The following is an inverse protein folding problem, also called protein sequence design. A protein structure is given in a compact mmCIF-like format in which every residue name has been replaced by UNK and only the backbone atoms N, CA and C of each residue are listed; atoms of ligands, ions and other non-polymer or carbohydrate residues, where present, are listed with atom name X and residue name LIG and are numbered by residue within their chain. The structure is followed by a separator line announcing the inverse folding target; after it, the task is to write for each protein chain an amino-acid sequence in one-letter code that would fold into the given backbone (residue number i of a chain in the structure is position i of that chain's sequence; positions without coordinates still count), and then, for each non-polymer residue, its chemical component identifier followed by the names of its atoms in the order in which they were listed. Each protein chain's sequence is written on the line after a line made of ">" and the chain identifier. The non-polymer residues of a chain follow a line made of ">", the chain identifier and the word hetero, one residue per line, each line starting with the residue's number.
data_IF_589859258017
#
_entry.id   IF_589859258017
#
_cell.length_a   1.000
_cell.length_b   1.000
_cell.length_c   1.000
_cell.angle_alpha   90.00
_cell.angle_beta   90.00
_cell.angle_gamma   90.00
#
_symmetry.space_group_name_H-M   'P 1'
#
loop_
_entity.id
_entity.type
_entity.pdbx_description
1 polymer ?
#
# COMPACT_ATOMS: atom_id res chain seq x y z
N UNK A 1 -6.15 -39.21 -17.88
CA UNK A 1 -5.24 -38.74 -16.18
C UNK A 1 -3.92 -38.33 -16.36
N UNK A 2 -3.89 -37.41 -17.11
CA UNK A 2 -2.65 -36.48 -17.36
C UNK A 2 -1.93 -35.83 -16.00
N UNK A 3 -0.89 -36.73 -15.17
CA UNK A 3 -0.24 -35.47 -14.43
C UNK A 3 1.09 -34.74 -14.97
N UNK A 4 0.63 -33.71 -15.48
CA UNK A 4 1.83 -32.28 -15.81
C UNK A 4 2.59 -32.59 -14.81
N UNK A 5 4.16 -32.93 -15.54
CA UNK A 5 5.78 -33.02 -14.55
C UNK A 5 6.09 -31.35 -14.85
N UNK A 6 5.84 -30.90 -13.97
CA UNK A 6 6.60 -29.32 -14.39
C UNK A 6 6.14 -28.53 -14.46
N UNK A 7 5.34 -27.52 -13.70
CA UNK A 7 4.47 -26.51 -14.02
C UNK A 7 3.24 -26.42 -13.81
N UNK A 8 2.36 -25.56 -12.93
CA UNK A 8 1.08 -25.39 -12.50
C UNK A 8 0.19 -25.45 -13.88
N UNK A 9 -0.94 -25.77 -14.42
CA UNK A 9 -1.90 -25.58 -15.63
C UNK A 9 -2.91 -24.42 -15.34
N UNK A 10 -1.93 -23.18 -16.26
CA UNK A 10 -2.58 -22.21 -16.29
C UNK A 10 -4.10 -22.23 -16.27
N UNK A 11 -4.51 -22.91 -17.07
CA UNK A 11 -6.17 -23.20 -17.77
C UNK A 11 -6.84 -22.94 -16.44
N UNK A 12 -6.59 -24.04 -14.93
CA UNK A 12 -6.93 -24.73 -13.81
C UNK A 12 -6.56 -23.47 -12.84
N UNK A 13 -5.89 -22.83 -13.07
CA UNK A 13 -5.09 -21.88 -12.29
C UNK A 13 -6.27 -20.80 -12.61
N UNK A 14 -6.69 -19.82 -13.98
CA UNK A 14 -7.41 -18.97 -14.00
C UNK A 14 -8.86 -19.63 -13.54
N UNK A 15 -9.12 -20.82 -13.63
CA UNK A 15 -10.68 -21.36 -13.36
C UNK A 15 -11.08 -21.55 -12.10
N UNK A 16 -9.49 -21.68 -11.24
CA UNK A 16 -9.45 -21.26 -9.87
C UNK A 16 -10.10 -19.92 -9.00
N UNK A 17 -9.09 -18.98 -9.77
CA UNK A 17 -9.15 -17.84 -9.63
C UNK A 17 -10.98 -17.45 -9.61
N UNK A 18 -11.78 -17.89 -11.01
CA UNK A 18 -12.99 -17.15 -10.75
C UNK A 18 -13.82 -17.49 -10.18
N UNK A 19 -13.83 -19.39 -9.66
CA UNK A 19 -14.45 -19.69 -8.54
C UNK A 19 -14.06 -18.45 -6.98
N UNK A 20 -12.72 -18.67 -7.06
CA UNK A 20 -12.94 -17.79 -5.42
C UNK A 20 -13.33 -16.60 -5.36
N UNK A 21 -12.76 -15.70 -6.58
CA UNK A 21 -13.82 -14.34 -7.00
C UNK A 21 -14.99 -14.37 -6.49
N UNK A 22 -16.18 -15.59 -7.33
CA UNK A 22 -17.27 -15.79 -7.06
C UNK A 22 -17.55 -15.97 -5.45
N UNK A 23 -16.56 -16.83 -4.65
CA UNK A 23 -16.90 -17.18 -3.35
C UNK A 23 -16.75 -15.49 -2.35
N UNK A 24 -15.90 -14.72 -2.87
CA UNK A 24 -15.94 -13.08 -2.55
C UNK A 24 -16.75 -12.54 -2.77
N UNK A 25 -17.32 -12.15 -3.91
CA UNK A 25 -18.85 -11.86 -4.04
C UNK A 25 -19.99 -12.41 -3.18
N UNK A 26 -19.94 -13.62 -3.10
CA UNK A 26 -21.16 -14.74 -2.55
C UNK A 26 -20.79 -13.82 -0.44
N UNK A 27 -19.86 -13.61 -0.39
CA UNK A 27 -19.68 -13.56 1.21
C UNK A 27 -19.85 -12.20 1.22
N UNK A 28 -19.49 -11.04 0.64
CA UNK A 28 -19.63 -9.41 0.58
C UNK A 28 -21.34 -9.29 0.34
N UNK A 29 -22.18 -10.16 -0.33
CA UNK A 29 -23.80 -9.79 -0.13
C UNK A 29 -23.80 -10.57 1.02
N UNK A 30 -23.44 -11.66 1.72
CA UNK A 30 -23.79 -11.98 3.00
C UNK A 30 -23.49 -10.93 4.25
N UNK A 31 -21.98 -10.44 4.15
CA UNK A 31 -21.89 -9.39 4.53
C UNK A 31 -22.85 -8.02 4.24
N UNK A 32 -23.17 -7.66 3.43
CA UNK A 32 -24.44 -6.50 3.13
C UNK A 32 -26.02 -7.15 4.18
N UNK A 33 -26.42 -8.14 3.92
CA UNK A 33 -27.46 -8.51 4.30
C UNK A 33 -27.40 -8.56 5.69
N UNK A 34 -26.23 -9.04 6.41
CA UNK A 34 -26.11 -9.19 7.94
C UNK A 34 -26.39 -8.00 8.31
N UNK A 35 -25.73 -7.08 7.82
CA UNK A 35 -25.30 -5.67 8.24
C UNK A 35 -26.93 -4.41 8.37
N UNK A 36 -27.59 -4.84 7.11
CA UNK A 36 -28.76 -4.48 6.72
C UNK A 36 -29.72 -5.08 8.24
N UNK A 37 -29.55 -6.08 8.78
CA UNK A 37 -30.39 -7.00 9.69
C UNK A 37 -30.07 -6.41 10.98
N UNK A 38 -28.92 -5.93 11.35
CA UNK A 38 -28.29 -5.48 12.14
C UNK A 38 -28.94 -3.67 12.71
N UNK A 39 -29.14 -2.98 11.29
CA UNK A 39 -29.94 -2.06 11.27
C UNK A 39 -30.90 -1.50 11.57
N UNK A 40 -31.35 -2.83 10.37
CA UNK A 40 -33.26 -2.73 11.51
C UNK A 40 -33.72 -3.21 12.34
N UNK A 41 -32.73 -3.64 13.42
CA UNK A 41 -33.22 -4.23 14.62
C UNK A 41 -33.55 -2.52 16.16
N UNK A 42 -32.83 -1.59 15.30
CA UNK A 42 -33.10 -0.42 15.55
C UNK A 42 -34.48 0.72 15.71
N UNK A 43 -34.94 -0.23 14.63
CA UNK A 43 -36.70 0.34 15.37
C UNK A 43 -37.78 -1.26 15.61
N UNK A 44 -37.56 -2.21 16.15
CA UNK A 44 -37.45 -3.22 17.16
C UNK A 44 -37.35 -3.09 18.28
N UNK A 45 -36.32 -3.23 18.36
CA UNK A 45 -35.54 -3.56 19.83
C UNK A 45 -35.01 -2.11 20.24
N UNK A 46 -34.73 -1.68 21.56
CA UNK A 46 -34.14 -0.39 22.22
C UNK A 46 -34.09 -0.98 23.62
N UNK A 47 -32.38 -0.05 24.43
CA UNK A 47 -32.21 -0.28 25.55
C UNK A 47 -30.51 -0.95 25.49
N UNK A 48 -30.14 -0.96 26.50
CA UNK A 48 -28.73 -1.34 26.79
C UNK A 48 -28.29 -2.17 26.11
N UNK A 49 -29.02 -3.37 26.08
CA UNK A 49 -28.59 -4.59 25.45
C UNK A 49 -28.41 -4.38 24.06
N UNK A 50 -29.20 -3.76 23.14
CA UNK A 50 -29.62 -3.53 22.01
C UNK A 50 -28.04 -2.72 21.49
N UNK A 51 -27.45 -2.10 22.26
CA UNK A 51 -26.53 -0.88 21.91
C UNK A 51 -25.34 -1.84 21.86
N UNK A 52 -24.97 -2.82 22.95
CA UNK A 52 -24.19 -3.57 23.23
C UNK A 52 -23.70 -4.43 22.31
N UNK A 53 -25.06 -5.19 20.81
CA UNK A 53 -25.19 -6.27 20.28
C UNK A 53 -25.11 -5.46 19.01
N UNK A 54 -25.75 -4.38 18.47
CA UNK A 54 -24.82 -3.50 17.47
C UNK A 54 -24.07 -2.95 17.85
N UNK A 55 -22.87 -2.55 18.93
CA UNK A 55 -21.87 -2.22 19.02
C UNK A 55 -20.59 -3.52 18.62
N UNK A 56 -21.30 -5.12 18.64
CA UNK A 56 -20.14 -5.61 18.40
C UNK A 56 -20.11 -6.39 16.71
N UNK A 57 -21.01 -5.43 16.13
CA UNK A 57 -21.16 -5.94 14.56
C UNK A 57 -20.28 -5.59 13.69
N UNK A 58 -19.42 -4.30 13.97
CA UNK A 58 -18.41 -3.55 13.35
C UNK A 58 -17.24 -4.79 13.61
N UNK A 59 -17.04 -5.49 14.73
CA UNK A 59 -15.85 -6.85 14.74
C UNK A 59 -16.19 -7.74 13.88
N UNK A 60 -17.68 -8.03 13.98
CA UNK A 60 -17.33 -9.44 13.20
C UNK A 60 -17.46 -8.85 11.63
N UNK A 61 -18.29 -7.56 11.42
CA UNK A 61 -18.12 -7.06 9.98
C UNK A 61 -16.66 -6.72 9.28
N UNK A 62 -15.85 -6.45 9.90
CA UNK A 62 -14.68 -6.55 9.66
C UNK A 62 -13.73 -7.40 9.53
N UNK A 63 -13.25 -8.80 10.52
CA UNK A 63 -13.61 -9.79 10.88
C UNK A 63 -13.95 -10.66 9.06
N UNK A 64 -15.14 -10.53 8.78
CA UNK A 64 -15.72 -10.98 7.23
C UNK A 64 -15.40 -9.98 6.10
N UNK A 65 -14.87 -8.85 6.18
CA UNK A 65 -14.05 -7.97 5.69
C UNK A 65 -12.59 -8.42 5.37
N UNK A 66 -11.96 -8.92 6.11
CA UNK A 66 -10.60 -9.71 6.52
C UNK A 66 -10.55 -10.81 5.41
N UNK A 67 -11.78 -11.63 5.77
CA UNK A 67 -12.10 -12.60 4.73
C UNK A 67 -12.13 -13.10 3.17
N UNK A 68 -12.43 -11.43 2.60
CA UNK A 68 -12.69 -10.94 1.55
C UNK A 68 -11.92 -10.85 0.94
N UNK A 69 -11.05 -9.88 1.30
CA UNK A 69 -9.51 -9.62 0.97
C UNK A 69 -9.15 -10.79 1.17
N UNK A 70 -8.56 -11.92 1.85
CA UNK A 70 -8.03 -13.07 1.37
C UNK A 70 -8.53 -13.54 0.45
N UNK A 71 -9.51 -13.90 -0.06
CA UNK A 71 -9.98 -14.47 -1.43
C UNK A 71 -9.99 -13.61 -2.40
N UNK A 72 -9.70 -12.41 -2.07
CA UNK A 72 -9.27 -11.72 -3.58
C UNK A 72 -7.86 -11.49 -3.86
N UNK A 73 -6.87 -11.67 -2.73
CA UNK A 73 -5.83 -11.70 -2.55
C UNK A 73 -5.01 -12.96 -3.17
N UNK A 74 -6.22 -14.12 -2.87
CA UNK A 74 -5.63 -15.83 -3.40
C UNK A 74 -6.02 -15.99 -5.07
N UNK A 75 -7.47 -15.31 -5.25
CA UNK A 75 -7.63 -14.87 -6.63
C UNK A 75 -6.30 -14.56 -7.77
N UNK A 76 -5.89 -13.13 -7.06
CA UNK A 76 -5.23 -12.38 -7.43
C UNK A 76 -4.06 -13.02 -8.17
N UNK A 77 -3.12 -13.62 -6.79
CA UNK A 77 -2.13 -14.77 -7.14
C UNK A 77 -2.22 -15.81 -7.82
N UNK A 78 -3.69 -16.67 -8.07
CA UNK A 78 -3.88 -17.82 -8.86
C UNK A 78 -3.97 -16.88 -10.43
N UNK A 79 -3.83 -15.75 -10.52
CA UNK A 79 -4.38 -14.93 -11.65
C UNK A 79 -2.41 -14.86 -12.42
N UNK A 80 -1.28 -14.25 -11.45
CA UNK A 80 -0.16 -13.72 -11.67
C UNK A 80 0.41 -15.04 -11.96
N UNK A 81 0.48 -16.08 -11.36
CA UNK A 81 1.18 -17.53 -11.62
C UNK A 81 0.84 -18.27 -13.09
N UNK A 82 -0.77 -18.17 -13.34
CA UNK A 82 -1.13 -18.02 -14.75
C UNK A 82 -0.51 -17.49 -15.45
N UNK A 83 0.25 -16.36 -15.90
CA UNK A 83 0.48 -15.38 -16.18
C UNK A 83 1.91 -15.56 -16.46
N UNK A 84 2.58 -15.84 -15.48
CA UNK A 84 3.99 -16.77 -15.60
C UNK A 84 4.27 -17.41 -16.07
N UNK A 85 3.22 -18.35 -15.79
CA UNK A 85 3.20 -19.98 -16.69
C UNK A 85 3.07 -19.52 -18.20
N UNK A 86 2.15 -18.76 -18.16
CA UNK A 86 2.47 -18.12 -20.39
C UNK A 86 3.54 -17.73 -20.58
N UNK A 87 4.14 -16.55 -19.48
CA UNK A 87 5.56 -15.85 -20.37
C UNK A 87 6.69 -16.57 -20.61
N UNK A 88 6.70 -17.60 -19.57
CA UNK A 88 7.92 -18.89 -19.22
C UNK A 88 7.62 -19.89 -20.35
N UNK A 89 6.19 -20.01 -21.18
CA UNK A 89 5.86 -20.73 -22.04
C UNK A 89 6.48 -19.90 -23.71
N UNK A 90 6.23 -18.69 -23.47
CA UNK A 90 6.19 -18.00 -24.82
C UNK A 90 7.76 -16.72 -25.15
N UNK A 91 8.71 -17.37 -24.55
CA UNK A 91 10.12 -16.93 -24.54
C UNK A 91 10.45 -17.04 -26.19
N UNK A 92 9.99 -15.61 -26.90
CA UNK A 92 10.54 -15.47 -28.39
C UNK A 92 9.33 -14.64 -29.03
N UNK A 93 9.61 -13.58 -28.81
CA UNK A 93 8.85 -12.20 -29.91
C UNK A 93 8.57 -10.85 -29.16
N UNK A 94 9.25 -10.18 -29.18
CA UNK A 94 8.47 -8.54 -29.03
C UNK A 94 7.17 -8.50 -29.37
N UNK A 95 6.62 -6.88 -28.85
CA UNK A 95 5.13 -7.24 -28.83
C UNK A 95 4.34 -6.25 -29.83
N UNK A 96 3.25 -6.61 -30.48
CA UNK A 96 2.18 -5.78 -30.97
C UNK A 96 0.61 -6.90 -30.57
N UNK A 97 -0.12 -6.47 -29.60
CA UNK A 97 -1.27 -5.93 -29.87
C UNK A 97 -2.31 -5.73 -28.81
N UNK A 98 -2.43 -4.43 -28.89
CA UNK A 98 -3.80 -3.85 -27.94
C UNK A 98 -5.04 -4.72 -27.86
N UNK A 99 -5.67 -4.65 -27.02
CA UNK A 99 -7.16 -5.01 -26.71
C UNK A 99 -7.81 -3.96 -25.00
N UNK A 100 -8.81 -3.77 -25.77
CA UNK A 100 -9.55 -2.44 -25.17
C UNK A 100 -10.67 -2.72 -23.54
N UNK A 101 -11.01 -1.76 -22.94
CA UNK A 101 -12.36 -2.03 -21.98
C UNK A 101 -12.81 -2.50 -20.96
N UNK A 102 -12.39 -2.03 -19.76
CA UNK A 102 -13.49 -2.33 -19.03
C UNK A 102 -12.96 -0.89 -17.34
N UNK A 103 -13.28 -0.19 -17.08
CA UNK A 103 -14.82 0.17 -17.00
C UNK A 103 -14.97 0.09 -15.90
N UNK A 104 -14.45 0.74 -14.53
CA UNK A 104 -15.14 1.12 -13.19
C UNK A 104 -15.23 -0.01 -12.19
N UNK A 105 -14.15 -0.41 -11.13
CA UNK A 105 -13.97 -1.45 -10.72
C UNK A 105 -13.40 -0.81 -9.22
N UNK A 106 -13.98 -0.63 -7.88
CA UNK A 106 -13.91 -0.81 -6.62
C UNK A 106 -12.82 -1.06 -6.43
N UNK A 107 -11.48 -0.37 -5.93
CA UNK A 107 -10.37 -0.53 -5.23
C UNK A 107 -10.96 -1.17 -3.79
N UNK A 108 -10.73 -2.56 -3.73
CA UNK A 108 -10.82 -3.44 -2.65
C UNK A 108 -9.84 -3.23 -1.63
N UNK A 109 -9.91 -2.61 -0.68
CA UNK A 109 -8.11 -2.68 0.53
C UNK A 109 -7.58 -4.49 0.28
N UNK A 110 -6.44 -4.46 0.43
CA UNK A 110 -5.75 -5.64 0.58
C UNK A 110 -5.42 -5.87 2.27
N UNK A 111 -5.62 -6.43 3.06
CA UNK A 111 -5.50 -6.68 4.75
C UNK A 111 -4.54 -5.82 5.31
N UNK A 112 -5.26 -4.86 6.10
CA UNK A 112 -4.63 -3.77 6.74
C UNK A 112 -3.66 -4.37 7.14
N UNK A 113 -2.39 -3.57 6.92
CA UNK A 113 -0.87 -2.71 7.52
C UNK A 113 -0.68 -3.11 9.29
N UNK A 114 0.45 -3.83 9.42
CA UNK A 114 0.66 -3.42 10.98
C UNK A 114 1.09 -2.55 11.55
N UNK A 115 0.61 -1.47 11.44
CA UNK A 115 0.84 0.19 12.02
C UNK A 115 1.75 -0.21 13.24
N UNK A 116 2.87 1.12 13.13
CA UNK A 116 3.56 1.72 14.73
C UNK A 116 2.62 1.56 15.58
N UNK A 117 3.17 0.42 16.86
CA UNK A 117 2.28 0.93 18.24
C UNK A 117 1.82 2.05 18.39
N UNK A 118 0.61 2.42 18.53
CA UNK A 118 0.14 3.58 19.17
C UNK A 118 0.58 3.28 20.66
N UNK A 119 1.04 4.35 21.37
CA UNK A 119 1.24 4.43 23.04
C UNK A 119 0.38 4.58 23.87
N UNK A 120 -0.95 4.90 23.20
CA UNK A 120 -1.93 5.63 24.02
C UNK A 120 -3.24 4.28 23.97
N UNK A 121 -2.92 3.09 22.68
CA UNK A 121 -3.71 2.08 22.35
C UNK A 121 -5.25 1.74 22.10
N UNK A 122 -5.69 3.33 21.27
CA UNK A 122 -6.39 3.36 20.66
C UNK A 122 -6.09 3.75 19.23
N UNK A 123 -7.47 3.24 18.68
CA UNK A 123 -7.84 3.13 17.16
C UNK A 123 -8.01 4.80 16.73
N UNK A 124 -8.11 5.55 17.61
CA UNK A 124 -8.76 6.68 17.61
C UNK A 124 -7.21 7.88 16.86
N UNK A 125 -7.35 7.98 15.67
CA UNK A 125 -6.46 8.78 15.02
C UNK A 125 -6.52 10.12 15.28
N UNK A 126 -7.44 10.42 16.12
CA UNK A 126 -7.33 11.65 17.13
C UNK A 126 -7.77 13.40 16.06
N UNK A 127 -7.86 14.18 16.74
CA UNK A 127 -8.31 15.25 16.20
C UNK A 127 -7.64 15.82 14.88
N UNK A 128 -8.28 16.26 14.56
CA UNK A 128 -7.89 17.06 12.96
C UNK A 128 -6.81 18.77 13.60
N UNK A 129 -5.52 18.75 13.34
CA UNK A 129 -4.98 19.58 13.20
C UNK A 129 -5.39 20.83 12.20
N UNK A 130 -5.15 22.13 12.94
CA UNK A 130 -5.61 23.09 10.91
C UNK A 130 -3.75 23.16 10.79
N UNK A 131 -3.41 23.31 9.53
CA UNK A 131 -2.66 23.82 9.64
C UNK A 131 -2.64 25.00 8.26
N UNK A 132 -1.06 26.03 8.04
CA UNK A 132 -0.84 26.99 7.13
C UNK A 132 -0.50 26.28 5.84
N UNK A 133 0.32 27.35 5.41
CA UNK A 133 1.23 26.59 3.97
C UNK A 133 1.90 26.09 4.42
N UNK A 134 2.76 24.78 4.51
CA UNK A 134 3.45 24.02 4.66
C UNK A 134 4.75 24.14 3.61
N UNK A 135 5.90 24.39 3.97
CA UNK A 135 7.09 24.36 3.18
C UNK A 135 7.76 23.73 2.13
N UNK A 136 7.81 23.41 1.19
CA UNK A 136 8.56 22.50 0.06
C UNK A 136 9.48 22.96 -0.48
N UNK A 137 10.39 23.74 0.04
CA UNK A 137 11.52 23.99 -0.10
C UNK A 137 12.90 22.92 -0.56
N UNK A 138 13.73 23.05 -0.91
CA UNK A 138 14.87 21.87 -1.20
C UNK A 138 15.12 21.53 0.32
N UNK A 139 15.00 20.61 0.24
CA UNK A 139 15.87 20.12 1.71
C UNK A 139 14.66 19.45 2.66
N UNK A 140 13.03 19.86 2.11
CA UNK A 140 12.05 19.96 2.92
C UNK A 140 11.17 18.81 2.55
N UNK A 141 11.93 17.86 1.20
CA UNK A 141 11.16 16.81 0.31
C UNK A 141 11.93 15.35 0.09
N UNK A 142 12.68 14.86 1.31
CA UNK A 142 13.18 13.77 0.92
C UNK A 142 12.37 12.53 2.01
N UNK A 143 12.79 11.27 1.27
CA UNK A 143 12.29 10.31 1.48
C UNK A 143 12.30 9.55 3.00
N UNK A 144 13.08 10.65 3.96
CA UNK A 144 13.27 10.30 5.04
C UNK A 144 12.62 11.43 6.16
N UNK A 145 11.96 12.22 5.33
CA UNK A 145 11.45 13.12 6.15
C UNK A 145 9.30 12.55 6.20
N UNK A 146 9.76 11.09 5.90
CA UNK A 146 8.05 10.50 6.15
C UNK A 146 8.21 10.26 7.48
N UNK A 147 7.26 9.76 8.52
CA UNK A 147 6.82 9.16 9.47
C UNK A 147 5.43 8.85 9.51
N UNK A 148 5.13 7.19 8.95
CA UNK A 148 3.85 6.99 9.08
C UNK A 148 3.40 6.69 10.32
N UNK A 149 2.21 7.50 10.65
CA UNK A 149 1.06 7.28 11.22
C UNK A 149 0.13 5.72 11.91
N UNK A 150 -1.49 6.32 12.39
CA UNK A 150 -1.68 4.78 12.22
C UNK A 150 -2.83 4.45 11.14
N UNK A 151 -2.47 5.01 10.54
CA UNK A 151 -2.98 4.17 9.08
C UNK A 151 -2.44 3.30 7.99
N UNK A 152 -2.82 2.28 8.06
CA UNK A 152 -2.22 1.03 7.07
C UNK A 152 -1.24 1.89 5.18
N UNK A 153 -1.22 2.52 5.18
CA UNK A 153 -1.07 3.29 4.00
C UNK A 153 0.86 3.79 3.68
N UNK A 154 1.60 2.36 4.38
CA UNK A 154 2.70 2.51 3.71
C UNK A 154 3.07 2.45 2.35
N UNK A 155 2.00 1.59 1.47
CA UNK A 155 2.12 1.60 0.13
C UNK A 155 2.32 3.16 -0.82
N UNK A 156 1.26 3.81 0.10
CA UNK A 156 1.32 5.34 -0.75
C UNK A 156 2.05 5.70 0.11
N UNK A 157 2.91 5.78 1.39
CA UNK A 157 3.88 6.20 1.53
C UNK A 157 5.00 6.10 1.16
N UNK A 158 5.52 4.84 0.53
CA UNK A 158 6.37 4.46 -0.05
C UNK A 158 6.66 4.27 -1.19
N UNK A 159 5.94 5.01 -2.16
CA UNK A 159 5.59 5.16 -3.65
C UNK A 159 5.89 7.18 -3.67
N UNK A 160 5.57 7.40 -2.28
CA UNK A 160 5.37 9.25 -2.31
C UNK A 160 7.22 9.14 -2.45
N UNK A 161 7.64 8.75 -1.40
CA UNK A 161 8.92 9.12 -0.94
C UNK A 161 10.17 9.11 -1.33
N UNK A 162 10.01 8.47 -2.69
CA UNK A 162 11.33 8.16 -4.01
C UNK A 162 10.83 9.38 -5.15
N UNK A 163 10.05 9.56 -5.19
CA UNK A 163 9.52 11.18 -6.12
C UNK A 163 9.29 12.38 -5.42
N UNK A 164 9.22 12.40 -4.14
CA UNK A 164 9.98 13.19 -3.45
C UNK A 164 11.34 13.98 -3.40
N UNK A 165 12.04 12.86 -3.54
CA UNK A 165 13.58 12.49 -3.03
C UNK A 165 13.90 13.36 -4.55
N UNK A 166 13.71 12.09 -5.80
CA UNK A 166 14.29 12.07 -6.75
C UNK A 166 13.63 13.26 -8.02
N UNK A 167 12.06 13.53 -7.99
CA UNK A 167 11.42 14.66 -8.93
C UNK A 167 10.85 15.53 -7.60
N UNK A 168 11.51 16.53 -6.94
CA UNK A 168 10.99 17.47 -6.15
C UNK A 168 9.69 18.46 -6.39
N UNK A 169 10.11 18.69 -7.99
CA UNK A 169 9.75 19.79 -8.37
C UNK A 169 7.94 18.96 -8.66
N UNK A 170 7.96 17.45 -9.29
CA UNK A 170 6.82 16.72 -9.27
C UNK A 170 6.03 17.61 -7.91
N UNK A 171 6.30 17.21 -7.01
CA UNK A 171 5.82 17.55 -5.29
C UNK A 171 5.21 19.49 -5.55
N UNK A 172 5.95 20.02 -5.88
CA UNK A 172 5.69 21.68 -5.75
C UNK A 172 4.88 21.73 -7.28
N UNK A 173 4.61 21.12 -8.15
CA UNK A 173 4.44 21.29 -9.18
C UNK A 173 1.94 20.97 -9.20
N UNK A 174 1.93 20.09 -8.63
CA UNK A 174 1.26 19.09 -8.16
C UNK A 174 0.39 19.51 -6.78
N UNK A 175 1.06 20.07 -5.96
CA UNK A 175 0.08 20.90 -5.20
C UNK A 175 0.24 22.31 -5.09
N UNK A 176 -1.08 23.32 -4.36
CA UNK A 176 -0.95 24.54 -4.50
C UNK A 176 -1.75 24.73 -2.63
N UNK A 177 -1.55 25.74 -1.80
CA UNK A 177 -1.97 26.06 -0.94
C UNK A 177 -2.73 27.41 -1.23
N UNK A 178 -3.99 27.41 -0.93
CA UNK A 178 -4.80 28.78 -0.86
C UNK A 178 -4.72 29.33 0.30
N UNK A 179 -4.20 30.46 1.12
CA UNK A 179 -4.48 31.08 2.35
C UNK A 179 -6.15 31.71 2.41
N UNK A 180 -6.05 32.23 1.33
CA UNK A 180 -7.64 33.14 1.65
C UNK A 180 -8.97 31.86 1.86
N UNK A 181 -8.64 30.84 1.35
CA UNK A 181 -9.56 29.64 1.52
C UNK A 181 -9.30 28.61 2.34
N UNK A 182 -7.96 28.79 3.05
CA UNK A 182 -7.71 27.71 4.16
C UNK A 182 -8.02 26.46 3.23
N UNK A 183 -7.41 26.32 2.36
CA UNK A 183 -7.33 24.63 1.41
C UNK A 183 -6.20 24.49 0.45
N UNK A 184 -5.98 23.28 0.76
CA UNK A 184 -4.73 22.56 -0.35
C UNK A 184 -5.90 22.26 -1.28
N UNK A 185 -4.96 22.30 -2.32
CA UNK A 185 -5.38 21.44 -4.28
C UNK A 185 -4.42 20.88 -4.48
N UNK A 186 -4.06 19.59 -4.67
CA UNK A 186 -3.49 18.40 -4.55
C UNK A 186 -3.59 17.32 -6.38
N UNK A 187 -3.20 17.77 -7.44
CA UNK A 187 -3.35 17.03 -8.50
C UNK A 187 -2.56 15.60 -8.51
N UNK A 188 -3.86 14.47 -8.35
CA UNK A 188 -3.81 13.01 -8.30
C UNK A 188 -4.50 12.47 -9.78
N UNK A 189 -4.50 11.36 -9.83
CA UNK A 189 -4.67 10.43 -11.23
C UNK A 189 -5.93 9.76 -10.73
N UNK A 190 -6.85 9.61 -11.41
CA UNK A 190 -7.76 8.75 -11.30
C UNK A 190 -7.75 7.53 -12.92
N UNK A 191 -7.72 6.35 -13.16
CA UNK A 191 -7.34 5.69 -14.29
C UNK A 191 -7.07 6.51 -15.23
N UNK A 192 -5.93 6.89 -14.62
CA UNK A 192 -4.45 8.41 -15.56
C UNK A 192 -5.44 9.35 -16.39
N UNK A 193 -6.65 9.72 -15.49
CA UNK A 193 -7.17 10.79 -15.79
C UNK A 193 -6.58 11.93 -14.62
N UNK A 194 -5.89 13.29 -14.86
CA UNK A 194 -6.00 14.17 -13.93
C UNK A 194 -7.08 14.64 -12.60
N UNK A 195 -7.22 14.55 -11.31
CA UNK A 195 -8.07 15.02 -10.75
C UNK A 195 -7.13 15.84 -9.93
N UNK A 196 -7.82 17.52 -9.72
CA UNK A 196 -7.88 18.24 -8.37
C UNK A 196 -8.41 17.79 -7.66
N UNK A 197 -7.89 17.27 -6.19
CA UNK A 197 -8.34 16.75 -5.19
C UNK A 197 -8.32 18.11 -4.54
N UNK A 198 -9.25 18.80 -4.04
CA UNK A 198 -9.12 20.22 -3.23
C UNK A 198 -9.65 19.64 -1.38
N UNK A 199 -8.71 19.51 -0.40
CA UNK A 199 -8.90 19.34 0.68
C UNK A 199 -9.16 20.86 1.63
N UNK A 200 -9.50 20.66 3.19
CA UNK A 200 -9.21 21.59 3.59
C UNK A 200 -7.73 21.83 4.55
N UNK A 201 -7.04 22.66 4.52
CA UNK A 201 -6.01 22.73 5.31
C UNK A 201 -6.25 22.08 6.67
N UNK A 202 -6.05 21.07 7.02
CA UNK A 202 -6.15 20.31 8.49
C UNK A 202 -5.89 18.82 8.09
N UNK A 203 -4.72 18.33 8.76
CA UNK A 203 -4.17 16.95 9.09
C UNK A 203 -4.96 16.65 10.29
N UNK A 204 -4.39 14.57 9.92
CA UNK A 204 -5.10 13.80 11.73
C UNK A 204 -3.86 14.00 12.35
N UNK A 205 -4.15 14.29 14.04
CA UNK A 205 -3.10 14.34 14.82
C UNK A 205 -2.08 13.02 14.83
N UNK A 206 -3.06 11.72 14.46
CA UNK A 206 -1.79 10.48 14.36
C UNK A 206 -1.88 10.08 12.72
N UNK A 207 -1.88 10.97 11.68
CA UNK A 207 -1.63 10.50 10.35
C UNK A 207 -0.09 10.87 9.75
N UNK A 208 0.02 10.39 8.66
CA UNK A 208 1.55 10.87 7.94
C UNK A 208 2.29 12.24 8.84
N UNK A 209 3.34 12.17 9.53
CA UNK A 209 4.27 13.44 9.71
C UNK A 209 5.81 13.11 9.23
N UNK A 210 6.30 14.49 9.94
CA UNK A 210 7.65 14.31 9.98
C UNK A 210 8.20 13.76 10.81
N UNK A 211 9.42 13.42 10.88
CA UNK A 211 10.08 12.96 12.77
C UNK A 211 9.77 13.58 13.52
N UNK A 212 10.10 14.86 13.36
CA UNK A 212 9.55 15.83 14.63
C UNK A 212 7.82 16.09 14.84
N UNK A 213 7.57 15.00 14.77
CA UNK A 213 6.16 15.36 14.55
C UNK A 213 5.37 16.40 14.03
N UNK A 214 5.82 17.09 12.76
CA UNK A 214 5.12 18.07 12.58
C UNK A 214 4.87 17.86 10.97
N UNK A 215 3.30 18.35 10.67
CA UNK A 215 2.71 17.76 9.21
C UNK A 215 3.57 18.42 8.36
N UNK A 216 3.33 17.82 7.02
CA UNK A 216 4.65 18.00 5.68
C UNK A 216 3.63 17.53 4.71
N UNK A 217 4.77 17.35 3.45
CA UNK A 217 4.61 17.18 2.61
C UNK A 217 3.49 15.85 1.75
N UNK A 218 3.40 14.69 2.86
CA UNK A 218 3.36 13.89 3.11
C UNK A 218 1.57 13.69 3.67
N UNK A 219 1.71 13.97 4.79
CA UNK A 219 0.23 14.59 5.71
C UNK A 219 -0.67 15.12 4.80
N UNK A 220 -0.36 16.13 3.58
CA UNK A 220 -0.79 16.50 2.60
C UNK A 220 -1.56 15.44 1.58
N UNK A 221 -0.55 14.62 1.09
CA UNK A 221 -1.15 13.73 0.23
C UNK A 221 -2.10 12.64 0.32
N UNK A 222 -1.45 12.35 1.93
CA UNK A 222 -2.62 11.39 2.76
C UNK A 222 -3.84 11.83 2.71
N UNK A 223 -4.44 12.98 3.18
CA UNK A 223 -5.42 13.56 3.27
C UNK A 223 -6.25 13.60 1.72
N UNK A 224 -5.81 13.94 0.84
CA UNK A 224 -5.62 14.00 -0.39
C UNK A 224 -6.09 12.70 -1.19
N UNK A 225 -5.50 11.58 -0.67
CA UNK A 225 -5.55 10.38 -1.24
C UNK A 225 -6.78 9.64 -0.42
N UNK A 226 -6.81 9.79 0.79
CA UNK A 226 -8.20 9.40 1.23
C UNK A 226 -9.69 10.32 0.94
N UNK A 227 -9.63 11.51 0.52
CA UNK A 227 -10.51 12.12 -0.29
C UNK A 227 -10.63 11.55 -1.35
N UNK A 228 -9.58 11.41 -2.72
CA UNK A 228 -9.94 10.82 -3.88
C UNK A 228 -10.28 9.48 -3.79
N UNK A 229 -10.19 8.26 -2.64
CA UNK A 229 -10.63 7.08 -2.10
C UNK A 229 -11.84 6.63 -1.79
N UNK A 230 -12.48 7.62 -1.34
CA UNK A 230 -13.51 7.60 -0.54
C UNK A 230 -13.74 8.61 0.52
N UNK A 231 -13.03 9.14 0.57
CA UNK A 231 -13.73 10.27 1.75
C UNK A 231 -13.17 9.96 3.25
N UNK A 232 -12.87 8.71 3.81
CA UNK A 232 -12.42 8.24 4.77
C UNK A 232 -10.98 7.83 4.87
N UNK A 233 -10.00 8.02 6.12
CA UNK A 233 -8.35 7.43 5.84
C UNK A 233 -8.71 6.24 5.97
N UNK A 234 -9.89 5.35 6.33
CA UNK A 234 -9.64 3.56 6.07
C UNK A 234 -9.80 3.26 4.81
N UNK A 235 -10.46 4.00 3.76
CA UNK A 235 -10.06 3.66 2.27
C UNK A 235 -8.95 3.48 1.91
N UNK A 236 -8.02 4.03 2.36
CA UNK A 236 -6.33 3.95 2.17
C UNK A 236 -5.43 3.04 2.91
N UNK A 237 -6.40 2.30 4.01
CA UNK A 237 -5.64 1.05 4.76
C UNK A 237 -5.76 -0.29 3.74
N UNK A 238 -4.18 0.09 3.68
CA UNK A 238 -3.91 -1.36 2.81
C UNK A 238 -3.70 -1.42 1.33
N UNK A 239 -2.72 -1.52 0.69
CA UNK A 239 -2.45 -1.50 -0.86
C UNK A 239 -1.25 -1.70 -1.11
N UNK A 240 -1.11 -1.50 -2.80
CA UNK A 240 0.23 -1.34 -3.29
C UNK A 240 0.57 -0.66 -3.82
N UNK A 241 2.16 -0.12 -3.96
CA UNK A 241 2.54 0.80 -4.27
C UNK A 241 2.61 1.08 -5.72
N UNK A 242 2.08 0.66 -6.82
CA UNK A 242 2.31 0.29 -8.34
C UNK A 242 0.84 1.14 -8.46
N UNK A 243 -0.28 1.06 -7.33
CA UNK A 243 -1.50 1.97 -7.30
C UNK A 243 -0.96 3.15 -7.06
N UNK A 244 -0.19 3.18 -6.03
CA UNK A 244 -0.07 4.42 -5.56
C UNK A 244 0.83 5.59 -6.50
N UNK A 245 1.91 4.86 -7.20
CA UNK A 245 2.60 5.49 -8.29
C UNK A 245 1.44 6.04 -9.27
N UNK A 246 0.56 5.18 -9.47
CA UNK A 246 0.00 6.02 -10.66
C UNK A 246 -0.89 6.23 -10.17
N UNK A 247 -1.68 6.53 -9.34
CA UNK A 247 -2.46 7.55 -8.39
C UNK A 247 -1.97 9.01 -8.26
N UNK A 248 -0.43 9.07 -7.94
CA UNK A 248 0.41 10.17 -7.99
C UNK A 248 0.79 10.54 -9.13
N UNK A 249 1.29 9.92 -9.85
CA UNK A 249 1.59 10.40 -11.13
C UNK A 249 1.87 10.61 -12.54
N UNK A 250 0.01 9.48 -12.28
CA UNK A 250 -0.39 9.64 -13.66
C UNK A 250 0.19 8.26 -14.66
N UNK A 251 1.19 7.64 -14.45
CA UNK A 251 2.43 7.01 -15.42
C UNK A 251 2.17 5.81 -15.53
N UNK A 252 2.18 5.18 -16.22
CA UNK A 252 2.57 3.32 -16.44
C UNK A 252 3.14 2.85 -15.01
N UNK A 253 2.72 1.86 -14.78
CA UNK A 253 3.89 1.12 -13.52
C UNK A 253 3.76 -0.34 -13.69
N UNK A 254 4.80 -0.65 -12.66
CA UNK A 254 4.99 -2.17 -13.43
C UNK A 254 5.44 -2.71 -11.83
N UNK A 255 4.48 -3.49 -11.76
CA UNK A 255 4.30 -4.47 -10.55
C UNK A 255 5.24 -5.90 -10.94
N UNK A 256 6.24 -6.48 -10.08
CA UNK A 256 6.92 -7.50 -10.43
C UNK A 256 6.87 -8.38 -9.04
N UNK A 257 7.70 -9.95 -8.75
CA UNK A 257 7.62 -10.39 -8.03
C UNK A 257 9.69 -9.65 -7.34
N UNK A 258 10.06 -10.66 -6.59
CA UNK A 258 10.93 -10.46 -5.91
C UNK A 258 12.07 -10.40 -7.45
N UNK A 259 12.64 -8.96 -7.21
CA UNK A 259 14.03 -8.48 -8.45
C UNK A 259 15.74 -8.78 -7.82
N UNK A 260 16.37 -9.11 -8.88
CA UNK A 260 17.73 -8.89 -8.75
C UNK A 260 18.43 -7.51 -8.32
N UNK A 261 19.50 -7.67 -8.02
CA UNK A 261 19.94 -5.99 -7.72
C UNK A 261 20.44 -5.59 -8.60
N UNK A 262 20.81 -6.67 -9.92
CA UNK A 262 21.11 -6.06 -11.02
C UNK A 262 19.82 -5.47 -11.86
N UNK A 263 18.56 -5.85 -12.00
CA UNK A 263 17.12 -5.06 -12.27
C UNK A 263 16.76 -3.77 -11.44
N UNK A 264 17.13 -3.65 -10.01
CA UNK A 264 17.28 -2.84 -9.17
C UNK A 264 17.80 -1.62 -9.49
N UNK A 265 19.19 -1.98 -9.95
CA UNK A 265 20.04 -0.71 -9.97
C UNK A 265 19.93 -0.10 -11.96
N UNK A 266 19.55 -1.09 -12.30
CA UNK A 266 19.37 -1.01 -13.83
C UNK A 266 17.85 -0.08 -13.89
N UNK A 267 16.69 -0.22 -12.97
CA UNK A 267 15.70 0.68 -13.16
C UNK A 267 15.83 1.63 -12.67
N UNK A 268 16.67 1.92 -11.57
CA UNK A 268 17.38 3.43 -11.10
C UNK A 268 18.33 3.83 -11.40
N UNK A 269 19.32 3.32 -12.53
CA UNK A 269 19.80 3.73 -13.43
C UNK A 269 19.09 4.78 -14.70
N UNK A 270 17.79 3.90 -15.08
CA UNK A 270 17.25 4.51 -15.92
C UNK A 270 16.30 5.11 -15.45
N UNK A 271 16.44 6.14 -14.04
CA UNK A 271 15.17 6.81 -13.60
C UNK A 271 13.88 6.46 -13.34
N UNK A 272 14.24 5.48 -12.95
CA UNK A 272 12.56 4.83 -12.23
C UNK A 272 12.66 5.29 -10.89
N UNK A 273 11.54 4.71 -10.20
CA UNK A 273 11.24 5.06 -8.95
C UNK A 273 10.82 3.64 -8.47
N UNK A 274 11.17 3.50 -7.27
CA UNK A 274 11.00 2.04 -6.73
C UNK A 274 10.28 1.35 -5.69
N UNK A 275 9.75 0.92 -4.89
CA UNK A 275 9.25 0.23 -4.02
C UNK A 275 9.59 -1.43 -3.59
N UNK A 276 9.47 -1.30 -2.51
CA UNK A 276 9.67 -2.78 -2.30
C UNK A 276 8.68 -3.42 -1.46
N UNK A 277 7.86 -4.57 -1.22
CA UNK A 277 7.16 -5.07 -0.22
C UNK A 277 7.79 -6.69 0.08
N UNK A 278 7.43 -6.39 1.57
CA UNK A 278 7.37 -7.94 2.22
C UNK A 278 6.26 -8.64 2.12
N UNK A 279 6.59 -9.96 2.30
CA UNK A 279 5.77 -10.91 2.24
C UNK A 279 4.38 -10.56 3.40
N UNK A 280 3.03 -11.15 2.51
CA UNK A 280 2.02 -11.48 3.60
C UNK A 280 2.19 -12.20 5.19
N UNK A 281 1.66 -11.69 6.05
CA UNK A 281 1.35 -12.81 7.00
C UNK A 281 0.02 -14.24 7.63
N UNK A 282 0.32 -14.53 6.10
CA UNK A 282 -0.54 -15.88 6.00
C UNK A 282 -0.87 -16.52 7.50
N UNK A 283 -1.35 -16.11 8.54
CA UNK A 283 -1.80 -17.04 9.50
C UNK A 283 -2.66 -18.21 8.92
N UNK A 284 -2.14 -19.12 8.08
CA UNK A 284 -2.73 -20.38 7.87
C UNK A 284 -1.90 -21.54 7.85
N UNK A 285 -0.63 -21.26 7.66
CA UNK A 285 0.39 -22.16 7.13
C UNK A 285 1.27 -21.86 9.06
N UNK A 286 1.20 -23.42 9.21
CA UNK A 286 2.38 -23.01 10.68
C UNK A 286 3.86 -23.96 10.22
N UNK A 287 3.90 -23.76 9.19
CA UNK A 287 5.38 -23.94 9.01
C UNK A 287 6.71 -23.44 8.02
N UNK A 288 6.38 -22.06 7.75
CA UNK A 288 7.10 -21.10 7.66
C UNK A 288 7.60 -19.92 8.15
N UNK A 289 8.36 -19.47 8.16
CA UNK A 289 8.36 -17.97 9.31
C UNK A 289 8.67 -16.76 7.96
N UNK A 290 7.48 -16.47 8.00
CA UNK A 290 7.95 -14.81 7.78
C UNK A 290 9.03 -14.12 8.32
N UNK A 291 9.04 -13.23 6.46
CA UNK A 291 10.07 -12.45 7.08
C UNK A 291 11.38 -12.78 8.00
N UNK A 292 12.39 -13.33 7.68
CA UNK A 292 13.86 -13.84 7.93
C UNK A 292 14.59 -12.82 9.33
N UNK A 293 14.30 -11.75 8.72
CA UNK A 293 15.19 -10.83 9.91
C UNK A 293 13.68 -9.84 10.30
N UNK A 294 13.73 -10.04 11.71
CA UNK A 294 13.29 -9.93 12.72
C UNK A 294 12.64 -8.44 12.84
N UNK A 295 13.82 -7.15 12.27
CA UNK A 295 13.81 -6.12 12.10
C UNK A 295 12.99 -4.94 11.06
N UNK A 296 12.70 -6.21 10.35
CA UNK A 296 11.83 -6.31 9.37
C UNK A 296 10.34 -6.27 9.74
N UNK A 297 9.16 -5.51 8.63
CA UNK A 297 8.04 -5.56 9.27
C UNK A 297 7.17 -6.72 8.26
N UNK A 298 6.24 -7.17 8.26
CA UNK A 298 5.75 -8.16 6.94
C UNK A 298 4.73 -7.59 7.13
N UNK A 299 3.70 -7.64 5.81
CA UNK A 299 3.03 -7.16 5.21
C UNK A 299 3.06 -5.63 4.77
N UNK A 300 4.69 -5.06 4.59
CA UNK A 300 4.89 -4.05 4.30
C UNK A 300 5.67 -3.51 2.99
N UNK A 301 5.76 -2.00 2.98
CA UNK A 301 6.06 -1.43 2.00
C UNK A 301 7.31 -0.69 2.30
N UNK A 302 8.76 -0.75 1.45
CA UNK A 302 9.43 -0.02 1.59
C UNK A 302 10.14 0.76 0.39
N UNK A 303 10.84 2.37 0.66
CA UNK A 303 11.25 2.88 0.08
C UNK A 303 12.94 2.23 -0.55
N UNK A 304 12.62 2.02 -1.56
CA UNK A 304 14.57 1.79 -1.97
C UNK A 304 15.23 3.04 -2.43
N UNK A 305 16.04 3.03 -1.93
CA UNK A 305 17.21 4.36 -1.89
C UNK A 305 18.08 3.83 -2.75
N UNK A 306 19.27 2.85 -2.74
CA UNK A 306 20.10 2.63 -3.66
C UNK A 306 20.80 1.39 -3.75
N UNK A 307 21.17 0.14 -4.27
CA UNK A 307 21.74 -0.86 -4.04
C UNK A 307 23.95 -0.03 -4.44
N UNK A 308 24.23 -0.07 -3.60
CA UNK A 308 25.82 0.44 -3.25
C UNK A 308 26.57 -0.61 -2.53
N UNK A 309 28.35 -0.50 -2.73
CA UNK A 309 28.72 -0.93 -1.32
C UNK A 309 28.44 -0.24 -0.33
N UNK A 310 28.45 -1.25 0.88
CA UNK A 310 28.60 -1.32 2.27
C UNK A 310 29.02 -1.69 3.20
N UNK A 311 29.59 -1.57 3.66
CA UNK A 311 30.75 -2.35 5.00
C UNK A 311 31.19 -3.45 3.70
N UNK A 312 31.78 -2.72 3.20
CA UNK A 312 32.27 -4.32 1.93
C UNK A 312 32.24 -5.05 1.06
N UNK A 313 30.56 -4.71 1.16
CA UNK A 313 29.61 -5.65 0.35
C UNK A 313 28.72 -5.06 -0.40
N UNK A 314 28.04 -5.75 -1.52
CA UNK A 314 26.86 -5.16 -2.54
C UNK A 314 25.87 -5.32 -1.96
N UNK A 315 25.08 -4.17 -1.50
CA UNK A 315 24.08 -4.10 -0.36
C UNK A 315 22.87 -3.51 -0.70
N UNK A 316 21.53 -3.32 -0.55
CA UNK A 316 20.52 -2.63 -0.99
C UNK A 316 20.36 -1.67 0.41
N UNK A 317 19.97 -0.47 0.16
CA UNK A 317 19.61 0.31 1.03
C UNK A 317 17.80 0.53 1.14
N UNK A 318 17.49 0.53 2.31
CA UNK A 318 15.74 0.33 2.04
C UNK A 318 15.45 1.60 3.18
N UNK A 319 15.00 2.17 3.21
CA UNK A 319 13.52 3.36 3.83
C UNK A 319 12.67 2.73 4.19
N UNK A 320 12.26 2.76 5.67
CA UNK A 320 10.55 2.44 6.41
C UNK A 320 9.87 3.96 6.46
N UNK A 321 9.21 3.55 5.82
CA UNK A 321 7.71 4.73 6.12
C UNK A 321 7.61 5.13 7.21
N UNK A 322 7.84 4.61 7.90
CA UNK A 322 7.64 4.49 9.91
C UNK A 322 8.78 5.42 10.09
N UNK A 323 9.79 5.92 9.55
CA UNK A 323 10.60 6.91 9.94
C UNK A 323 11.60 6.33 10.16
N UNK A 324 12.55 7.39 10.25
CA UNK A 324 14.00 7.24 10.47
C UNK A 324 14.35 6.01 11.73
N UNK A 325 14.11 6.71 13.12
CA UNK A 325 13.61 5.77 14.13
C UNK A 325 12.51 4.57 14.19
N UNK A 326 12.21 4.48 13.05
CA UNK A 326 11.29 3.49 12.94
C UNK A 326 10.24 2.81 14.24
N UNK A 327 10.23 1.18 14.34
CA UNK A 327 8.99 1.28 15.28
C UNK A 327 8.60 -0.16 15.77
N UNK A 328 7.84 -0.55 16.38
CA UNK A 328 7.87 -1.69 17.17
C UNK A 328 5.97 -2.05 17.15
N UNK A 329 5.84 -3.13 16.32
CA UNK A 329 5.01 -4.31 16.50
C UNK A 329 4.22 -4.74 17.86
N UNK A 330 2.73 -4.97 17.48
CA UNK A 330 2.16 -5.01 18.88
C UNK A 330 2.74 -6.15 19.41
N UNK A 331 2.91 -6.31 20.74
CA UNK A 331 3.40 -7.85 21.38
C UNK A 331 4.55 -8.27 20.70
N UNK A 332 5.30 -7.44 20.00
CA UNK A 332 6.85 -7.77 19.37
C UNK A 332 7.84 -6.54 20.30
N UNK A 333 8.62 -7.49 20.98
CA UNK A 333 9.60 -6.38 21.21
C UNK A 333 11.29 -6.51 20.93
N UNK A 334 11.31 -6.73 19.55
CA UNK A 334 12.02 -6.54 18.24
C UNK A 334 11.75 -4.87 17.53
N UNK A 335 13.00 -4.26 17.61
CA UNK A 335 12.69 -2.91 17.04
C UNK A 335 12.81 -3.16 15.52
N UNK A 336 11.87 -2.72 14.84
CA UNK A 336 11.58 -2.24 13.29
C UNK A 336 12.37 -1.19 12.79
N UNK A 337 13.01 -1.42 11.79
CA UNK A 337 14.57 -0.08 11.83
C UNK A 337 13.94 0.50 10.63
N UNK A 338 14.22 1.92 10.92
CA UNK A 338 13.96 2.64 9.95
C UNK A 338 14.65 2.91 8.85
N UNK A 339 15.72 2.53 8.63
CA UNK A 339 16.73 2.47 7.75
C UNK A 339 17.94 1.06 7.84
N UNK A 340 17.56 0.56 6.62
CA UNK A 340 18.06 -0.94 6.21
C UNK A 340 19.27 -1.06 5.54
N UNK A 341 20.21 -1.98 5.62
CA UNK A 341 21.51 -2.09 4.54
C UNK A 341 21.06 -3.98 4.68
N UNK A 342 20.84 -3.94 3.34
CA UNK A 342 20.93 -6.00 3.22
C UNK A 342 21.56 -6.21 1.97
N UNK A 343 22.13 -7.57 2.26
CA UNK A 343 22.90 -7.98 1.07
C UNK A 343 21.68 -8.47 0.15
N UNK A 344 22.27 -9.60 -1.29
CA UNK A 344 21.22 -9.78 -2.19
C UNK A 344 20.35 -11.03 -1.37
N UNK A 345 21.02 -11.22 -0.95
CA UNK A 345 20.58 -12.84 0.05
C UNK A 345 19.57 -12.52 0.95
N UNK A 346 19.98 -11.34 1.50
CA UNK A 346 18.76 -11.15 2.93
C UNK A 346 18.10 -10.10 2.09
N UNK A 347 17.68 -9.85 1.67
CA UNK A 347 16.35 -8.95 0.31
C UNK A 347 16.01 -10.10 0.23
N UNK A 348 15.87 -10.83 -0.57
CA UNK A 348 15.32 -11.60 -1.25
C UNK A 348 14.67 -12.71 -0.36
N UNK A 349 15.04 -13.19 1.28
CA UNK A 349 15.04 -13.71 2.26
C UNK A 349 13.72 -12.89 2.34
N UNK A 350 13.12 -12.07 1.97
CA UNK A 350 12.61 -11.00 3.03
C UNK A 350 11.65 -10.16 2.11
N UNK A 351 11.85 -10.14 1.25
CA UNK A 351 10.85 -9.32 -0.05
C UNK A 351 10.61 -10.33 -1.55
N UNK A 352 8.88 -9.94 -1.39
CA UNK A 352 8.30 -10.61 -2.59
C UNK A 352 7.55 -9.89 -3.33
N UNK A 353 8.35 -8.17 -3.73
CA UNK A 353 7.33 -7.46 -4.56
C UNK A 353 7.92 -6.51 -4.78
N UNK A 354 8.12 -5.93 -5.83
CA UNK A 354 8.98 -5.03 -6.73
C UNK A 354 7.84 -4.11 -6.96
N UNK A 355 7.73 -2.55 -7.22
CA UNK A 355 6.94 -1.91 -7.85
C UNK A 355 7.90 -0.63 -8.41
N UNK A 356 7.37 -0.30 -9.39
CA UNK A 356 8.39 0.66 -10.21
C UNK A 356 7.54 1.96 -11.46
N UNK A 357 7.85 3.22 -11.25
CA UNK A 357 7.33 3.79 -11.84
C UNK A 357 8.53 4.77 -12.87
N UNK A 358 8.11 5.12 -14.24
CA UNK A 358 9.46 6.58 -14.56
C UNK A 358 9.07 7.38 -13.79
N UNK A 359 10.61 7.70 -13.60
CA UNK A 359 10.64 9.37 -12.76
C UNK A 359 10.57 10.35 -13.85
N UNK A 360 10.46 10.20 -14.78
CA UNK A 360 10.28 11.32 -16.22
C UNK A 360 9.08 10.97 -16.67
N UNK A 361 8.48 12.70 -17.36
CA UNK A 361 7.74 12.45 -18.70
C UNK A 361 8.43 12.00 -19.33
N UNK A 362 8.30 10.46 -20.48
CA UNK A 362 8.92 10.25 -21.25
C UNK A 362 8.88 10.99 -22.74
#
# INVERSE_FOLDING_TARGET
>A
MAIYRKGADPVALLASAERISGYSRELDAVRSHASQAVRDLRGQWGGGDLDAFVGSWPNADAGLAGCLSTFDSMALALRRNARAQHETSQGGGSPFEANPGSGAGNGSGHGGDRNPVNPTGDSDLGPYEKIGAISMADGDLEMTDIEQGQIGDCWLLAALGPIARDDPQFIRDHVTYDDSAGTYTVTLYDDGEAVQVTVDASVIENGARDPDGQPNYASIYEKAMASLRGGEYSDIDGGNSDDAFAAITGRETHSGGESSFDDIESNLKDGRLMAVGTEDDDAFWFWEDEVDDHRIVPNHAYMVDQVAEHDGQRMIHLVNPWGPDGGYLKDDDTQKVGDIWLTEKQYKENFDSTYSVSGKDG
#
